data_IF_421966629315
#
_entry.id   IF_421966629315
#
_cell.length_a   1.000
_cell.length_b   1.000
_cell.length_c   1.000
_cell.angle_alpha   90.00
_cell.angle_beta   90.00
_cell.angle_gamma   90.00
#
_symmetry.space_group_name_H-M   'P 1'
#
loop_
_entity.id
_entity.type
_entity.pdbx_description
1 polymer ?
#
# COMPACT_ATOMS: atom_id res chain seq x y z
N UNK A 1 -19.79 12.31 -14.18
CA UNK A 1 -18.61 12.10 -14.96
C UNK A 1 -17.60 11.75 -14.71
N UNK A 2 -16.82 10.56 -15.22
CA UNK A 2 -15.56 9.73 -14.67
C UNK A 2 -14.45 10.28 -14.34
N UNK A 3 -13.95 10.72 -13.05
CA UNK A 3 -13.18 10.94 -12.22
C UNK A 3 -11.80 10.59 -12.41
N UNK A 4 -12.02 9.39 -12.77
CA UNK A 4 -10.73 8.22 -12.87
C UNK A 4 -9.81 8.39 -13.93
N UNK A 5 -8.89 8.26 -13.41
CA UNK A 5 -7.23 8.63 -13.78
C UNK A 5 -6.43 6.58 -14.49
N UNK A 6 -6.06 7.17 -15.64
CA UNK A 6 -5.20 5.72 -15.45
C UNK A 6 -4.23 6.10 -15.28
N UNK A 7 -3.58 5.16 -14.46
CA UNK A 7 -1.58 5.56 -14.05
C UNK A 7 -1.11 3.92 -14.39
N UNK A 8 0.56 4.13 -14.51
CA UNK A 8 1.04 3.10 -14.28
C UNK A 8 1.64 3.34 -13.27
N UNK A 9 2.32 2.18 -12.10
CA UNK A 9 2.67 2.69 -10.86
C UNK A 9 3.77 1.45 -10.90
N UNK A 10 5.16 1.85 -10.89
CA UNK A 10 6.66 1.51 -10.47
C UNK A 10 6.27 0.25 -9.01
N UNK A 11 6.00 -0.77 -9.12
CA UNK A 11 5.83 -1.76 -7.34
C UNK A 11 7.31 -2.82 -8.01
N UNK A 12 7.88 -3.02 -6.94
CA UNK A 12 9.35 -3.90 -7.16
C UNK A 12 9.41 -4.31 -8.71
N UNK A 13 10.14 -3.34 -9.31
CA UNK A 13 10.66 -3.49 -10.82
C UNK A 13 9.95 -3.85 -11.69
N UNK A 14 8.75 -3.63 -11.34
CA UNK A 14 7.58 -3.89 -12.27
C UNK A 14 6.29 -2.94 -12.46
N UNK A 15 5.31 -2.85 -13.43
CA UNK A 15 4.66 -1.50 -13.94
C UNK A 15 3.05 -1.90 -13.52
N UNK A 16 2.80 -1.05 -13.01
CA UNK A 16 1.22 -1.93 -12.85
C UNK A 16 0.55 -1.04 -13.09
N UNK A 17 -0.84 -0.95 -14.47
CA UNK A 17 -1.93 0.06 -15.17
C UNK A 17 -2.93 -0.43 -13.80
N UNK A 18 -2.86 0.96 -13.05
CA UNK A 18 -4.12 1.26 -11.91
C UNK A 18 -5.19 2.42 -12.43
N UNK A 19 -6.69 1.87 -12.43
CA UNK A 19 -7.64 3.35 -12.41
C UNK A 19 -8.26 3.77 -11.46
N UNK A 20 -7.58 4.80 -10.94
CA UNK A 20 -7.83 5.63 -9.40
C UNK A 20 -8.34 6.86 -9.68
N UNK A 21 -9.23 7.11 -8.62
CA UNK A 21 -9.46 8.21 -8.69
C UNK A 21 -8.30 9.37 -8.94
N UNK A 22 -8.72 10.63 -9.37
CA UNK A 22 -7.92 11.69 -9.41
C UNK A 22 -7.18 11.96 -7.98
N UNK A 23 -7.98 12.27 -6.97
CA UNK A 23 -7.87 12.54 -5.85
C UNK A 23 -6.67 11.72 -4.97
N UNK A 24 -7.04 10.32 -5.49
CA UNK A 24 -6.07 9.52 -4.87
C UNK A 24 -4.73 9.18 -5.67
N UNK A 25 -4.62 9.76 -6.43
CA UNK A 25 -3.19 9.71 -7.49
C UNK A 25 -2.13 9.72 -6.77
N UNK A 26 -1.66 10.82 -5.99
CA UNK A 26 -0.46 11.31 -5.25
C UNK A 26 -0.21 10.23 -4.13
N UNK A 27 -1.54 9.68 -3.82
CA UNK A 27 -1.44 8.93 -2.22
C UNK A 27 -0.80 7.50 -2.79
N UNK A 28 -1.38 7.17 -4.10
CA UNK A 28 -0.67 5.89 -4.69
C UNK A 28 0.21 6.03 -5.12
N UNK A 29 0.88 6.97 -5.82
CA UNK A 29 2.35 7.36 -6.36
C UNK A 29 3.26 7.02 -4.80
N UNK A 30 2.62 7.77 -3.75
CA UNK A 30 3.59 8.06 -2.58
C UNK A 30 3.58 6.62 -2.08
N UNK A 31 2.70 5.65 -1.73
CA UNK A 31 2.78 4.34 -1.52
C UNK A 31 3.79 3.73 -1.81
N UNK A 32 3.67 3.74 -3.61
CA UNK A 32 4.60 2.97 -3.93
C UNK A 32 5.70 3.51 -4.01
N UNK A 33 6.46 4.25 -4.15
CA UNK A 33 7.49 4.98 -3.85
C UNK A 33 8.47 4.11 -2.16
N UNK A 34 7.53 4.12 -1.36
CA UNK A 34 7.54 4.02 0.47
C UNK A 34 7.59 2.36 0.24
N UNK A 35 7.05 1.83 -0.53
CA UNK A 35 7.44 0.46 -0.83
C UNK A 35 9.04 -0.01 -1.72
N UNK A 36 8.89 1.21 -2.63
CA UNK A 36 9.83 0.63 -3.45
C UNK A 36 11.71 1.18 -2.63
N UNK A 37 11.22 2.13 -1.39
CA UNK A 37 12.66 2.77 -0.57
C UNK A 37 12.62 1.63 0.53
N UNK A 38 11.74 1.07 0.72
CA UNK A 38 12.42 -0.48 1.96
C UNK A 38 13.04 -1.41 0.91
N UNK A 39 12.23 -1.83 -0.18
CA UNK A 39 12.99 -3.08 -1.24
C UNK A 39 14.22 -2.43 -1.18
N UNK A 40 14.91 -1.34 -1.51
CA UNK A 40 16.24 -0.81 -1.70
C UNK A 40 16.72 -1.15 0.05
N UNK A 41 16.29 -0.54 0.55
CA UNK A 41 17.00 -0.59 1.72
C UNK A 41 17.64 -2.69 2.63
N UNK A 42 16.16 -3.35 2.06
CA UNK A 42 16.44 -4.75 1.85
C UNK A 42 17.52 -5.18 1.19
N UNK A 43 17.59 -4.87 0.19
CA UNK A 43 18.25 -5.01 -1.36
C UNK A 43 20.06 -4.89 -0.53
N UNK A 44 20.19 -4.02 0.39
CA UNK A 44 21.27 -3.54 0.66
C UNK A 44 21.86 -4.17 1.82
N UNK A 45 21.03 -4.95 2.28
CA UNK A 45 21.26 -5.73 4.04
C UNK A 45 21.71 -7.00 3.47
N UNK A 46 20.86 -7.56 3.03
CA UNK A 46 20.54 -9.02 1.97
C UNK A 46 20.99 -9.10 0.64
N UNK A 47 21.79 -9.64 0.56
CA UNK A 47 22.85 -10.61 -0.88
C UNK A 47 22.13 -11.34 -0.91
N UNK A 48 21.58 -12.32 -0.91
CA UNK A 48 20.96 -13.83 -0.98
C UNK A 48 19.61 -13.88 -1.32
N UNK A 49 19.11 -12.54 -1.56
CA UNK A 49 17.44 -12.85 -1.54
C UNK A 49 16.88 -11.62 -2.98
N UNK A 50 15.99 -12.75 -3.15
CA UNK A 50 15.38 -11.43 -4.67
C UNK A 50 13.93 -10.76 -4.20
N UNK A 51 13.83 -10.02 -5.39
CA UNK A 51 12.70 -8.85 -5.12
C UNK A 51 11.58 -9.25 -4.26
N UNK A 52 11.17 -10.46 -5.14
CA UNK A 52 9.99 -11.05 -4.45
C UNK A 52 10.39 -11.35 -2.65
N UNK A 53 11.47 -11.79 -2.45
CA UNK A 53 11.33 -11.85 -1.25
C UNK A 53 11.50 -10.57 -0.67
N UNK A 54 12.11 -9.26 -0.78
CA UNK A 54 11.59 -8.16 -0.37
C UNK A 54 10.86 -7.69 -0.15
N UNK A 55 10.04 -7.81 -1.27
CA UNK A 55 8.58 -7.24 -1.31
C UNK A 55 7.67 -7.79 -0.61
N UNK A 56 8.03 -9.31 -0.40
CA UNK A 56 7.05 -10.15 1.08
C UNK A 56 7.59 -9.10 2.10
N UNK A 57 9.14 -8.77 2.78
CA UNK A 57 9.48 -8.49 3.95
C UNK A 57 8.57 -6.80 4.11
N UNK A 58 8.41 -6.07 2.99
CA UNK A 58 7.79 -4.95 3.13
C UNK A 58 6.60 -4.93 3.57
N UNK A 59 5.97 -5.99 2.93
CA UNK A 59 4.41 -6.01 2.95
C UNK A 59 4.34 -6.10 4.56
N UNK A 60 4.72 -7.43 4.97
CA UNK A 60 4.40 -7.96 6.43
C UNK A 60 4.69 -6.33 7.02
N UNK A 61 5.94 -6.25 7.23
CA UNK A 61 6.67 -4.69 8.17
C UNK A 61 5.14 -3.60 7.96
N UNK A 62 4.78 -3.23 7.12
CA UNK A 62 3.90 -2.32 6.46
C UNK A 62 2.21 -2.95 7.31
N UNK A 63 2.06 -4.20 6.97
CA UNK A 63 0.52 -4.56 7.40
C UNK A 63 1.03 -4.55 9.14
N UNK A 64 2.09 -5.27 9.65
CA UNK A 64 2.00 -4.96 11.16
C UNK A 64 2.21 -4.09 11.47
N UNK A 65 2.66 -2.87 10.98
CA UNK A 65 2.14 -2.01 11.51
C UNK A 65 0.92 -0.57 11.38
N UNK A 66 0.05 -1.40 10.62
CA UNK A 66 -0.74 -0.59 9.76
C UNK A 66 -2.22 -2.16 11.40
N UNK A 67 -2.07 -2.81 11.60
CA UNK A 67 -2.39 -3.77 12.53
C UNK A 67 -2.40 -3.33 13.86
N UNK A 68 -1.09 -2.66 13.85
CA UNK A 68 -0.64 -2.77 15.42
C UNK A 68 -1.86 -0.84 15.60
N UNK A 69 -1.19 -0.29 14.56
CA UNK A 69 -2.47 1.04 15.08
C UNK A 69 -4.08 1.03 14.99
N UNK A 70 -4.62 -0.29 14.18
CA UNK A 70 -5.75 -0.25 13.71
C UNK A 70 -5.90 -0.62 16.06
N UNK A 71 -5.24 -1.61 16.39
CA UNK A 71 -5.60 -2.04 18.08
C UNK A 71 -5.62 -0.66 18.43
N UNK A 72 -4.83 0.33 18.23
CA UNK A 72 -4.68 1.65 19.09
C UNK A 72 -6.20 2.71 19.00
N UNK A 73 -6.70 2.08 17.71
CA UNK A 73 -8.04 2.91 17.57
C UNK A 73 -9.06 2.08 18.35
N UNK A 74 -9.05 0.93 18.19
CA UNK A 74 -10.20 -0.08 18.77
C UNK A 74 -10.40 0.96 20.50
N UNK A 75 -8.54 0.99 21.22
CA UNK A 75 -8.41 1.31 22.54
C UNK A 75 -9.53 2.90 22.70
N UNK A 76 -10.05 3.40 21.39
CA UNK A 76 -10.23 4.61 21.68
C UNK A 76 -9.05 5.69 21.48
N UNK A 77 -8.43 5.52 21.51
CA UNK A 77 -7.02 6.64 21.35
C UNK A 77 -6.96 7.34 19.99
N UNK A 78 -7.56 6.89 19.19
CA UNK A 78 -7.70 7.59 17.76
C UNK A 78 -9.08 8.07 16.86
N UNK A 79 -9.05 9.57 16.60
CA UNK A 79 -10.08 9.95 16.32
C UNK A 79 -11.15 9.21 14.95
N UNK A 80 -12.42 9.13 15.43
CA UNK A 80 -13.81 8.14 14.26
C UNK A 80 -13.13 8.67 12.69
N UNK A 81 -12.43 9.80 12.59
CA UNK A 81 -12.09 10.17 11.22
C UNK A 81 -10.69 9.12 9.93
N UNK A 82 -9.94 8.92 11.20
CA UNK A 82 -8.89 8.29 10.85
C UNK A 82 -9.74 6.65 10.72
N UNK A 83 -9.83 6.00 11.61
CA UNK A 83 -11.08 4.54 11.45
C UNK A 83 -11.76 4.75 10.06
N UNK A 84 -12.07 5.99 9.48
CA UNK A 84 -13.30 5.81 8.74
C UNK A 84 -11.99 5.73 7.54
N UNK A 85 -11.38 6.57 7.28
CA UNK A 85 -9.71 6.70 6.42
C UNK A 85 -9.63 5.09 6.31
N UNK A 86 -9.35 4.12 7.22
CA UNK A 86 -8.81 2.79 7.89
C UNK A 86 -9.75 1.87 6.54
N UNK A 87 -10.97 2.31 7.29
CA UNK A 87 -11.66 1.38 6.11
C UNK A 87 -11.69 1.75 4.60
N UNK A 88 -11.95 2.50 4.28
CA UNK A 88 -12.14 3.44 2.76
C UNK A 88 -10.76 2.76 2.32
N UNK A 89 -9.50 2.29 2.89
CA UNK A 89 -8.60 1.74 2.11
C UNK A 89 -9.06 0.28 2.02
N UNK A 90 -9.41 -0.21 3.14
CA UNK A 90 -9.43 -1.53 2.96
C UNK A 90 -10.60 -2.13 2.15
N UNK A 91 -11.30 -1.52 1.87
CA UNK A 91 -12.42 -1.34 1.09
C UNK A 91 -11.81 -1.53 0.07
N UNK A 92 -10.97 -0.10 -0.42
CA UNK A 92 -10.48 -0.12 -1.90
C UNK A 92 -9.34 -1.72 -2.64
N UNK A 93 -8.90 -2.03 -1.16
CA UNK A 93 -8.01 -3.50 -1.57
C UNK A 93 -8.63 -4.72 -1.49
N UNK A 94 -10.11 -4.64 -1.12
CA UNK A 94 -11.05 -5.66 -1.73
C UNK A 94 -11.53 -5.72 -3.13
N UNK A 95 -11.37 -4.64 -2.92
CA UNK A 95 -12.09 -4.29 -4.22
C UNK A 95 -11.26 -5.18 -5.74
N UNK A 96 -9.75 -4.53 -5.56
CA UNK A 96 -8.59 -5.13 -6.35
C UNK A 96 -8.58 -6.02 -6.19
N UNK A 97 -8.70 -7.03 -5.03
CA UNK A 97 -8.36 -8.24 -5.17
C UNK A 97 -9.58 -9.07 -5.65
N UNK A 98 -10.72 -8.42 -5.68
CA UNK A 98 -11.71 -9.13 -6.47
C UNK A 98 -11.86 -9.31 -8.06
N UNK A 99 -11.25 -7.98 -8.64
CA UNK A 99 -10.55 -7.29 -10.17
C UNK A 99 -9.41 -8.56 -10.39
N UNK A 100 -8.07 -8.65 -9.47
CA UNK A 100 -7.71 -9.12 -10.11
C UNK A 100 -7.95 -10.79 -10.37
N UNK A 101 -8.67 -11.55 -10.13
CA UNK A 101 -9.33 -12.47 -10.23
C UNK A 101 -10.45 -13.19 -11.01
#
# INVERSE_FOLDING_TARGET
>A
MDDKLSIRVNVADRYYPLKVERENEEKIRKAARMINEKILQYKQRYADKDVQDFLAMASLQYVIKLTEEEEKLNDGQVPETIKELIGKIDAVLEEKSNSVL
#
